data_IF_803247199684
#
_entry.id   IF_803247199684
#
_cell.length_a   1.000
_cell.length_b   1.000
_cell.length_c   1.000
_cell.angle_alpha   90.00
_cell.angle_beta   90.00
_cell.angle_gamma   90.00
#
_symmetry.space_group_name_H-M   'P 1'
#
loop_
_entity.id
_entity.type
_entity.pdbx_description
1 polymer ?
#
# COMPACT_ATOMS: atom_id res chain seq x y z
N UNK A 1 -14.50 3.48 -8.00
CA UNK A 1 -14.67 2.10 -7.48
C UNK A 1 -16.19 2.40 -6.65
N UNK A 2 -16.60 0.69 -6.43
CA UNK A 2 -17.95 0.60 -6.28
C UNK A 2 -17.60 -0.42 -4.97
N UNK A 3 -18.72 -0.10 -4.02
CA UNK A 3 -18.78 -1.20 -2.92
C UNK A 3 -19.54 -2.31 -3.14
N UNK A 4 -19.55 -3.46 -2.85
CA UNK A 4 -20.08 -4.98 -2.45
C UNK A 4 -21.31 -4.31 -1.26
N UNK A 5 -22.56 -5.54 -1.25
CA UNK A 5 -22.64 -5.77 -0.02
C UNK A 5 -22.15 -6.16 1.26
N UNK A 6 -20.79 -6.56 1.23
CA UNK A 6 -20.27 -7.15 1.83
C UNK A 6 -19.53 -5.74 2.48
N UNK A 7 -19.45 -4.82 1.35
CA UNK A 7 -18.20 -3.39 2.13
C UNK A 7 -16.90 -4.06 1.31
N UNK A 8 -16.52 -4.94 0.51
CA UNK A 8 -15.52 -4.49 -0.35
C UNK A 8 -15.50 -3.76 -1.45
N UNK A 9 -14.49 -3.38 -1.46
CA UNK A 9 -14.39 -2.35 -2.71
C UNK A 9 -13.74 -2.72 -4.00
N UNK A 10 -14.46 -2.49 -5.36
CA UNK A 10 -14.15 -3.35 -6.42
C UNK A 10 -13.93 -2.21 -7.80
N UNK A 11 -13.12 -2.31 -8.56
CA UNK A 11 -13.31 -1.38 -9.55
C UNK A 11 -14.41 -1.88 -10.35
N UNK A 12 -15.24 -0.74 -11.13
CA UNK A 12 -16.34 -0.42 -11.78
C UNK A 12 -16.01 0.28 -13.09
N UNK A 13 -16.22 -0.45 -14.75
CA UNK A 13 -15.91 0.28 -15.92
C UNK A 13 -17.24 1.69 -15.89
N UNK A 14 -17.06 2.71 -16.24
CA UNK A 14 -18.22 3.49 -16.31
C UNK A 14 -17.79 3.29 -17.64
N UNK A 15 -18.95 2.90 -18.47
CA UNK A 15 -19.64 2.43 -19.55
C UNK A 15 -19.88 3.96 -20.64
N UNK A 16 -20.05 4.74 -20.56
CA UNK A 16 -20.36 6.02 -21.25
C UNK A 16 -18.79 6.25 -21.29
N UNK A 17 -18.00 5.92 -20.42
CA UNK A 17 -16.27 6.76 -20.48
C UNK A 17 -15.41 5.73 -21.55
N UNK A 18 -16.09 4.18 -21.53
CA UNK A 18 -15.76 3.16 -21.85
C UNK A 18 -15.10 3.41 -23.68
N UNK A 19 -14.14 3.16 -23.76
CA UNK A 19 -13.40 3.13 -25.53
C UNK A 19 -12.88 1.92 -25.87
N UNK A 20 -13.32 0.65 -24.95
CA UNK A 20 -13.08 -0.22 -25.19
C UNK A 20 -11.48 -0.95 -25.65
N UNK A 21 -10.52 -0.24 -25.09
CA UNK A 21 -9.00 -0.27 -25.02
C UNK A 21 -8.72 -1.40 -24.42
N UNK A 22 -9.76 -2.28 -23.73
CA UNK A 22 -8.94 -3.37 -22.74
C UNK A 22 -7.70 -2.91 -21.52
N UNK A 23 -7.48 -1.87 -21.25
CA UNK A 23 -6.20 -1.67 -20.58
C UNK A 23 -6.62 -1.99 -19.25
N UNK A 24 -8.24 -1.77 -18.62
CA UNK A 24 -8.32 -2.42 -17.46
C UNK A 24 -7.79 -3.60 -17.29
N UNK A 25 -7.97 -4.59 -18.12
CA UNK A 25 -7.97 -6.37 -17.88
C UNK A 25 -6.21 -6.63 -18.25
N UNK A 26 -5.81 -5.85 -18.96
CA UNK A 26 -3.98 -6.29 -19.27
C UNK A 26 -3.70 -5.71 -17.77
N UNK A 27 -4.11 -4.76 -17.00
CA UNK A 27 -3.45 -4.64 -16.16
C UNK A 27 -4.01 -4.90 -14.49
N UNK A 28 -5.01 -5.75 -14.61
CA UNK A 28 -5.57 -6.16 -13.58
C UNK A 28 -4.81 -7.49 -12.98
N UNK A 29 -4.48 -7.11 -12.04
CA UNK A 29 -3.37 -7.80 -11.26
C UNK A 29 -3.66 -9.75 -11.04
N UNK A 30 -5.66 -9.56 -11.01
CA UNK A 30 -5.68 -11.28 -10.75
C UNK A 30 -5.86 -11.67 -12.07
N UNK A 31 -6.02 -10.53 -13.49
CA UNK A 31 -5.82 -11.40 -14.85
C UNK A 31 -4.59 -12.02 -15.15
N UNK A 32 -3.35 -11.31 -14.55
CA UNK A 32 -2.25 -11.54 -14.93
C UNK A 32 -1.69 -12.35 -13.60
N UNK A 33 -0.69 -13.28 -14.22
CA UNK A 33 -0.24 -14.28 -13.17
C UNK A 33 1.04 -13.94 -12.78
N UNK A 34 1.25 -13.30 -11.98
CA UNK A 34 2.53 -12.90 -11.52
C UNK A 34 3.70 -13.76 -10.69
N UNK A 35 4.21 -14.26 -11.55
CA UNK A 35 5.27 -15.18 -10.77
C UNK A 35 6.64 -14.47 -10.05
N UNK A 36 5.88 -14.50 -8.82
CA UNK A 36 7.07 -14.23 -7.64
C UNK A 36 7.21 -14.89 -7.13
N UNK A 37 7.75 -15.74 -7.38
CA UNK A 37 8.90 -16.97 -6.72
C UNK A 37 10.11 -15.80 -6.21
N UNK A 38 10.47 -16.45 -4.66
CA UNK A 38 11.40 -15.65 -4.26
C UNK A 38 12.22 -15.94 -4.65
N UNK A 39 13.50 -15.67 -5.15
CA UNK A 39 14.92 -16.16 -6.06
C UNK A 39 15.77 -17.02 -4.37
N UNK A 40 16.14 -15.82 -3.32
CA UNK A 40 17.03 -16.01 -2.48
C UNK A 40 16.07 -15.90 -1.22
N UNK A 41 16.42 -16.47 -0.18
CA UNK A 41 15.75 -16.12 1.15
C UNK A 41 17.04 -15.32 2.38
N UNK A 42 16.81 -14.28 3.10
CA UNK A 42 17.59 -14.19 3.75
C UNK A 42 17.09 -13.81 5.46
N UNK A 43 18.37 -13.75 6.46
CA UNK A 43 17.61 -13.42 7.27
C UNK A 43 18.52 -12.38 7.50
N UNK A 44 17.56 -11.05 8.17
CA UNK A 44 18.31 -10.13 8.51
C UNK A 44 18.14 -9.64 9.91
N UNK A 45 19.17 -9.54 10.71
CA UNK A 45 19.12 -9.19 12.41
C UNK A 45 19.69 -7.47 12.19
N UNK A 46 19.33 -6.46 13.19
CA UNK A 46 19.60 -5.35 13.59
C UNK A 46 19.88 -4.90 14.75
N UNK A 47 20.25 -4.39 15.84
CA UNK A 47 20.27 -3.83 16.86
C UNK A 47 19.41 -2.39 16.72
N UNK A 48 18.00 -1.91 16.60
CA UNK A 48 17.48 -0.93 17.02
C UNK A 48 16.49 -0.47 17.84
N UNK A 49 16.78 0.45 18.96
CA UNK A 49 16.53 1.14 19.97
C UNK A 49 14.91 1.06 19.44
N UNK A 50 14.39 1.53 18.40
CA UNK A 50 13.11 1.95 18.49
C UNK A 50 12.28 0.65 17.67
N UNK A 51 12.96 -0.24 17.46
CA UNK A 51 12.23 -1.87 17.38
C UNK A 51 11.23 -1.90 17.85
N UNK A 52 10.65 -1.82 19.42
CA UNK A 52 9.58 -1.79 20.02
C UNK A 52 8.03 -1.51 19.76
N UNK A 53 8.26 0.11 18.80
CA UNK A 53 7.56 1.42 17.93
C UNK A 53 7.33 0.72 16.72
N UNK A 54 7.69 -0.73 15.97
CA UNK A 54 7.55 -1.05 14.49
C UNK A 54 7.09 -2.25 14.58
N UNK A 55 5.80 -2.58 13.50
CA UNK A 55 5.52 -3.78 13.30
C UNK A 55 6.98 -5.06 12.36
N UNK A 56 6.94 -6.07 12.39
CA UNK A 56 7.64 -6.85 11.78
C UNK A 56 9.04 -7.41 11.68
N UNK A 57 9.66 -6.31 13.09
CA UNK A 57 10.99 -6.75 12.78
C UNK A 57 11.75 -5.11 12.80
N UNK A 58 11.06 -4.00 12.32
CA UNK A 58 11.23 -2.84 11.72
C UNK A 58 11.82 -2.58 10.84
N UNK A 59 11.69 -3.72 9.30
CA UNK A 59 12.56 -3.83 8.51
C UNK A 59 12.04 -2.72 7.94
N UNK A 60 10.40 -2.41 6.90
CA UNK A 60 10.33 -1.13 6.75
C UNK A 60 10.42 0.40 7.19
N UNK A 61 10.40 0.18 8.64
CA UNK A 61 11.28 1.84 9.24
C UNK A 61 12.36 1.90 8.39
N UNK A 62 13.16 0.67 8.57
CA UNK A 62 14.83 1.09 8.37
C UNK A 62 15.14 1.31 6.61
N UNK A 63 14.48 0.67 6.08
CA UNK A 63 14.56 0.67 4.44
C UNK A 63 14.05 2.43 4.52
N UNK A 64 12.86 2.69 4.68
CA UNK A 64 12.07 3.92 4.50
C UNK A 64 13.08 5.01 4.73
N UNK A 65 13.39 4.72 6.25
CA UNK A 65 14.55 6.02 6.63
C UNK A 65 15.45 5.95 5.81
N UNK A 66 16.28 4.64 5.33
CA UNK A 66 17.50 5.11 4.17
C UNK A 66 16.83 6.03 3.28
N UNK A 67 15.89 5.26 2.60
CA UNK A 67 15.07 6.13 1.22
C UNK A 67 15.21 7.72 1.74
N UNK A 68 14.41 7.71 2.62
CA UNK A 68 14.35 9.61 2.72
C UNK A 68 15.10 10.09 2.98
N UNK A 69 16.51 9.33 3.95
CA UNK A 69 17.49 10.03 3.83
C UNK A 69 18.59 10.55 2.05
N UNK A 70 18.33 9.32 1.51
CA UNK A 70 18.73 9.99 0.50
C UNK A 70 17.81 10.25 -0.41
N UNK A 71 16.92 11.67 -0.15
CA UNK A 71 15.96 12.01 -0.73
C UNK A 71 14.88 11.58 -1.74
N UNK A 72 14.98 10.54 -1.34
CA UNK A 72 13.97 9.81 -1.61
C UNK A 72 12.08 9.60 -1.24
N UNK A 73 11.03 9.07 -2.06
CA UNK A 73 9.80 8.91 -1.45
C UNK A 73 9.59 7.51 -0.91
N UNK A 74 8.76 7.36 0.43
CA UNK A 74 8.16 6.42 0.48
C UNK A 74 6.99 6.57 0.52
N UNK A 75 5.98 4.94 -0.04
CA UNK A 75 4.91 4.35 -0.46
C UNK A 75 4.37 3.60 0.98
N UNK A 76 3.85 4.02 1.77
CA UNK A 76 3.02 2.88 2.69
C UNK A 76 1.47 3.47 3.37
N UNK A 77 0.98 2.24 3.84
CA UNK A 77 -0.57 2.00 4.51
C UNK A 77 -0.40 2.88 6.06
N UNK A 78 -1.30 4.28 5.79
CA UNK A 78 -2.16 4.89 6.98
C UNK A 78 -3.35 4.74 7.79
N UNK A 79 -3.36 5.21 8.75
CA UNK A 79 -4.90 4.92 8.84
C UNK A 79 -5.24 6.50 9.06
N UNK A 80 -6.15 7.15 8.10
CA UNK A 80 -7.14 8.28 8.49
C UNK A 80 -8.25 8.77 8.65
N UNK A 81 -8.78 9.74 9.71
CA UNK A 81 -9.51 9.73 9.92
C UNK A 81 -10.71 10.38 8.59
N UNK A 82 -11.43 9.75 7.74
CA UNK A 82 -12.23 10.31 6.78
C UNK A 82 -13.25 11.07 6.81
N UNK A 83 -14.11 12.16 6.72
CA UNK A 83 -15.48 11.98 7.59
C UNK A 83 -15.80 11.41 8.59
N UNK A 84 -15.39 11.58 10.14
CA UNK A 84 -15.43 10.83 11.14
C UNK A 84 -15.20 9.10 10.52
N UNK A 85 -14.67 8.51 9.82
CA UNK A 85 -14.31 7.18 9.85
C UNK A 85 -13.44 6.62 9.47
N UNK A 86 -12.58 5.71 10.03
CA UNK A 86 -11.03 5.26 9.87
C UNK A 86 -11.24 4.85 8.41
N UNK A 87 -10.31 5.11 7.60
CA UNK A 87 -9.86 4.35 6.72
C UNK A 87 -8.15 4.34 6.52
N UNK A 88 -8.01 2.75 5.94
CA UNK A 88 -6.57 3.15 5.47
C UNK A 88 -6.72 3.31 4.10
N UNK A 89 -5.24 4.40 3.86
CA UNK A 89 -5.10 4.64 2.40
C UNK A 89 -3.39 4.40 2.57
N UNK A 90 -3.32 4.40 1.18
CA UNK A 90 -1.81 4.71 0.73
C UNK A 90 -1.15 5.76 0.82
N UNK A 91 -0.06 6.18 1.58
CA UNK A 91 0.25 7.39 1.28
C UNK A 91 1.61 7.90 1.10
N UNK A 92 2.10 8.90 0.55
CA UNK A 92 3.31 9.42 0.79
C UNK A 92 4.60 9.94 1.94
N UNK A 93 5.23 9.66 1.96
CA UNK A 93 6.50 10.51 2.93
C UNK A 93 7.69 10.43 2.13
N UNK A 94 8.40 11.51 2.46
CA UNK A 94 9.32 12.13 2.21
C UNK A 94 10.23 12.63 3.21
N UNK A 95 10.09 12.85 4.31
CA UNK A 95 10.45 13.02 5.54
C UNK A 95 10.06 11.96 7.01
N UNK A 96 11.18 12.20 8.24
CA UNK A 96 10.66 11.21 9.27
C UNK A 96 9.20 11.37 9.89
N UNK A 97 8.82 12.33 9.92
CA UNK A 97 7.73 12.94 10.21
C UNK A 97 6.16 12.38 9.99
N UNK A 98 6.26 12.60 8.34
CA UNK A 98 5.46 11.96 7.49
C UNK A 98 5.39 10.02 7.27
N UNK A 99 6.63 10.07 7.82
CA UNK A 99 6.81 8.11 7.70
C UNK A 99 6.18 8.00 9.14
N UNK A 100 5.64 8.65 10.27
CA UNK A 100 5.19 7.64 11.49
C UNK A 100 4.06 6.62 11.13
N UNK A 101 2.99 7.69 10.74
CA UNK A 101 1.64 7.17 10.15
C UNK A 101 1.88 5.87 9.39
N UNK A 102 2.69 5.47 8.63
CA UNK A 102 3.31 4.58 7.63
C UNK A 102 3.37 3.74 8.88
N UNK A 103 3.95 3.51 9.85
CA UNK A 103 4.53 2.28 10.54
C UNK A 103 3.32 1.59 11.03
N UNK A 104 3.87 0.74 11.82
CA UNK A 104 2.61 -0.59 11.56
C UNK A 104 1.68 -0.76 11.13
N UNK A 105 1.35 -2.44 11.53
CA UNK A 105 0.13 -3.40 10.63
C UNK A 105 -1.22 -2.34 10.66
N UNK A 106 -2.33 -2.46 9.56
CA UNK A 106 -3.33 -2.23 9.29
C UNK A 106 -3.84 -3.34 8.83
N UNK A 107 -4.69 -3.80 9.64
CA UNK A 107 -5.32 -5.27 9.44
C UNK A 107 -6.74 -4.98 8.57
N UNK A 108 -6.52 -4.13 7.45
CA UNK A 108 -8.18 -3.79 6.62
C UNK A 108 -7.51 -3.68 5.42
N UNK A 109 -8.80 -3.66 4.11
CA UNK A 109 -8.23 -3.44 2.71
C UNK A 109 -8.29 -2.04 2.72
N UNK A 110 -6.54 -1.30 2.39
CA UNK A 110 -6.03 0.01 2.22
C UNK A 110 -6.56 0.41 0.82
N UNK A 111 -7.09 1.71 0.79
CA UNK A 111 -7.31 2.41 -0.27
C UNK A 111 -5.85 3.09 -0.86
N UNK A 112 -5.69 2.42 -2.33
CA UNK A 112 -4.36 3.28 -3.14
C UNK A 112 -4.48 4.25 -4.14
N UNK A 113 -5.61 5.01 -3.40
CA UNK A 113 -5.65 6.17 -4.00
C UNK A 113 -5.04 6.47 -5.58
N UNK A 114 -4.53 7.21 -5.85
CA UNK A 114 -3.80 7.75 -6.76
C UNK A 114 -2.36 7.10 -6.66
N UNK A 115 -1.86 6.75 -6.17
CA UNK A 115 -0.52 6.57 -5.84
C UNK A 115 0.49 5.71 -6.76
N UNK A 116 0.07 5.08 -7.61
CA UNK A 116 0.63 4.65 -8.62
C UNK A 116 0.84 5.19 -9.81
N UNK A 117 -0.14 6.60 -10.13
CA UNK A 117 0.27 7.38 -10.91
C UNK A 117 1.42 8.18 -9.84
N UNK A 118 1.06 8.83 -9.22
CA UNK A 118 2.54 9.65 -8.35
C UNK A 118 3.72 9.07 -8.40
N UNK A 119 3.69 7.54 -8.11
CA UNK A 119 4.59 6.80 -8.36
C UNK A 119 5.77 6.56 -9.67
N UNK A 120 4.83 6.59 -10.61
CA UNK A 120 5.50 6.95 -12.04
C UNK A 120 5.57 8.48 -12.24
N UNK A 121 5.07 9.08 -11.62
CA UNK A 121 5.83 10.33 -11.90
C UNK A 121 7.33 10.88 -11.03
N UNK A 122 7.24 10.29 -9.96
CA UNK A 122 8.55 10.11 -9.23
C UNK A 122 9.67 9.38 -10.12
N UNK A 123 9.68 8.06 -10.43
CA UNK A 123 10.44 7.09 -11.06
C UNK A 123 11.01 7.98 -12.51
N UNK A 124 10.02 8.81 -13.24
CA UNK A 124 10.26 9.29 -14.52
C UNK A 124 11.46 10.84 -14.15
N UNK A 125 11.02 10.90 -12.56
CA UNK A 125 11.47 12.34 -12.62
C UNK A 125 13.58 12.19 -12.11
N UNK A 126 13.55 10.80 -11.75
CA UNK A 126 14.71 9.83 -11.08
C UNK A 126 15.20 9.91 -9.37
N UNK A 127 13.77 9.87 -9.06
CA UNK A 127 13.53 10.09 -7.62
C UNK A 127 13.86 8.56 -7.48
N UNK A 128 14.14 8.04 -5.89
CA UNK A 128 14.34 6.86 -5.91
C UNK A 128 13.30 6.86 -4.90
N UNK A 129 12.23 5.76 -5.35
CA UNK A 129 10.68 5.25 -4.54
C UNK A 129 11.05 3.77 -3.88
N UNK A 130 10.63 3.61 -2.65
CA UNK A 130 9.99 2.25 -2.27
C UNK A 130 8.53 2.61 -1.72
N UNK A 131 8.38 1.31 -2.66
CA UNK A 131 6.53 1.33 -2.04
C UNK A 131 6.42 0.30 -1.44
N UNK A 132 5.34 0.08 -0.23
CA UNK A 132 5.15 -1.36 0.54
C UNK A 132 3.61 -1.30 0.18
N UNK A 133 2.99 -2.55 0.23
CA UNK A 133 1.49 -2.53 -0.29
C UNK A 133 1.50 -4.38 0.52
N UNK A 134 0.44 -4.76 -0.22
CA UNK A 134 -0.03 -6.36 -0.08
C UNK A 134 0.77 -6.65 -1.45
N UNK A 135 0.83 -8.56 -1.71
CA UNK A 135 1.14 -8.60 -2.88
C UNK A 135 0.26 -8.31 -4.04
N UNK A 136 -1.15 -8.29 -4.07
CA UNK A 136 -1.75 -7.57 -5.07
C UNK A 136 -2.06 -6.11 -5.56
N UNK A 137 -1.51 -5.03 -4.24
CA UNK A 137 -1.11 -4.06 -4.30
C UNK A 137 0.49 -3.94 -5.12
N UNK A 138 1.26 -4.71 -5.07
CA UNK A 138 2.33 -4.26 -5.94
C UNK A 138 2.30 -5.07 -7.47
N UNK A 139 1.87 -6.23 -7.37
CA UNK A 139 1.45 -6.53 -8.54
C UNK A 139 0.62 -5.63 -9.40
N UNK A 140 -0.72 -4.62 -8.81
CA UNK A 140 -1.13 -3.90 -9.57
C UNK A 140 -0.30 -2.71 -9.97
N UNK A 141 0.53 -2.16 -9.30
CA UNK A 141 1.56 -1.27 -9.59
C UNK A 141 2.59 -1.52 -10.62
N UNK A 142 3.18 -2.87 -10.55
CA UNK A 142 4.33 -3.13 -11.82
C UNK A 142 3.46 -3.07 -12.88
N UNK A 143 1.95 -3.84 -12.67
CA UNK A 143 1.20 -3.59 -14.17
C UNK A 143 0.72 -2.15 -14.81
N UNK A 144 0.46 -1.51 -13.53
CA UNK A 144 0.05 -0.40 -14.48
C UNK A 144 1.89 0.32 -14.52
N UNK A 145 3.09 0.30 -14.02
CA UNK A 145 4.13 0.72 -14.26
C UNK A 145 4.43 0.40 -15.89
N UNK A 146 4.33 -0.96 -16.23
CA UNK A 146 4.22 -1.62 -17.45
C UNK A 146 6.04 -1.84 -17.97
N UNK A 147 6.75 -1.39 -17.15
CA UNK A 147 8.14 -1.74 -17.12
C UNK A 147 8.96 -1.34 -16.06
N UNK A 148 9.74 -1.74 -15.73
CA UNK A 148 10.90 -1.89 -14.86
C UNK A 148 12.21 -0.87 -14.57
N UNK A 149 12.04 -0.26 -13.29
CA UNK A 149 12.26 1.10 -12.90
C UNK A 149 13.44 0.95 -12.07
N UNK A 150 15.00 1.26 -12.33
CA UNK A 150 15.82 0.86 -11.26
C UNK A 150 15.81 1.70 -10.03
N UNK A 151 15.28 2.85 -10.05
CA UNK A 151 15.08 3.52 -8.83
C UNK A 151 13.82 3.05 -8.13
N UNK A 152 13.31 1.49 -8.26
CA UNK A 152 11.95 1.70 -7.69
C UNK A 152 11.94 0.36 -6.96
N UNK A 153 11.87 0.18 -5.55
CA UNK A 153 12.33 -0.70 -4.53
C UNK A 153 10.51 -0.93 -3.95
N UNK A 154 10.33 -2.48 -4.03
CA UNK A 154 8.91 -3.02 -3.87
C UNK A 154 9.35 -3.58 -2.30
N UNK A 155 7.94 -3.74 -1.90
CA UNK A 155 8.21 -4.40 -0.26
C UNK A 155 6.55 -5.15 -0.75
N UNK A 156 6.96 -6.46 -0.54
CA UNK A 156 5.36 -6.96 -0.43
C UNK A 156 5.31 -7.57 1.03
N UNK A 157 4.04 -7.24 1.07
CA UNK A 157 3.73 -7.54 2.96
C UNK A 157 2.91 -9.22 3.09
N UNK A 158 3.33 -9.86 3.87
CA UNK A 158 3.34 -11.27 3.64
C UNK A 158 1.32 -10.90 4.56
N UNK A 159 0.39 -11.37 3.35
CA UNK A 159 -0.82 -11.18 3.14
C UNK A 159 -1.79 -12.86 2.99
N UNK A 160 -2.58 -12.82 4.28
CA UNK A 160 -3.33 -13.77 3.91
C UNK A 160 -4.99 -13.67 3.97
N UNK A 161 -5.26 -12.50 3.64
CA UNK A 161 -6.50 -11.57 3.38
C UNK A 161 -6.64 -10.57 4.31
N UNK A 162 -7.80 -10.03 4.29
CA UNK A 162 -8.12 -8.67 4.92
C UNK A 162 -9.66 -8.54 5.07
N UNK A 163 -10.24 -8.54 5.89
CA UNK A 163 -11.36 -7.62 6.44
C UNK A 163 -11.69 -7.04 5.61
N UNK A 164 -13.27 -6.52 5.63
CA UNK A 164 -14.01 -5.80 5.30
C UNK A 164 -14.06 -4.12 5.70
N UNK A 165 -14.10 -2.72 5.23
CA UNK A 165 -14.21 -2.07 5.73
C UNK A 165 -15.50 -2.08 6.96
N UNK A 166 -16.51 -2.48 6.73
CA UNK A 166 -17.76 -2.58 6.80
C UNK A 166 -17.85 -2.99 8.72
N UNK A 167 -17.25 -4.30 8.70
CA UNK A 167 -17.03 -4.90 10.21
C UNK A 167 -15.78 -4.18 10.74
N UNK A 168 -14.74 -3.84 9.89
CA UNK A 168 -13.97 -2.91 10.85
C UNK A 168 -14.61 -1.61 11.77
N UNK A 169 -15.68 -1.18 10.26
CA UNK A 169 -16.19 0.19 10.99
C UNK A 169 -17.16 0.18 12.38
N UNK A 170 -17.85 -1.42 12.65
CA UNK A 170 -18.74 -1.79 13.40
C UNK A 170 -17.90 -1.61 14.21
N UNK A 171 -16.75 -2.35 14.54
CA UNK A 171 -16.01 -3.01 15.34
C UNK A 171 -15.61 -1.57 16.11
N UNK A 172 -14.93 -0.57 15.42
CA UNK A 172 -14.84 0.66 15.73
C UNK A 172 -15.87 1.54 16.51
N UNK A 173 -16.86 1.41 16.28
CA UNK A 173 -18.30 2.23 16.49
C UNK A 173 -18.64 1.53 18.15
N UNK A 174 -18.45 -0.20 18.22
CA UNK A 174 -18.49 -0.82 19.27
C UNK A 174 -17.52 -0.34 20.37
N UNK A 175 -16.39 0.03 19.75
CA UNK A 175 -15.40 0.08 20.64
C UNK A 175 -15.58 1.47 21.39
N UNK A 176 -15.65 2.56 20.57
CA UNK A 176 -15.90 3.99 20.74
C UNK A 176 -16.91 4.05 21.88
N UNK A 177 -18.18 3.17 21.64
CA UNK A 177 -19.40 3.20 22.70
C UNK A 177 -19.11 3.15 23.89
N UNK A 178 -18.50 2.06 24.19
CA UNK A 178 -17.64 1.26 25.10
C UNK A 178 -16.66 1.94 25.93
N UNK A 179 -16.23 3.06 25.39
CA UNK A 179 -15.51 3.95 26.15
C UNK A 179 -15.82 5.60 26.75
N UNK A 180 -17.23 5.72 26.35
CA UNK A 180 -18.10 6.62 26.77
C UNK A 180 -18.85 6.20 28.10
#
# INVERSE_FOLDING_TARGET
MHEDEYGFSYPKIDLEKCIECGLCEKVCPINSNPQNTPIIAFTAAWNNKNIIKCASGGMFASMATYIIFKGGVVFGCAMEKIQGKYKPIIKSANNLKDLQPLLGSKYVQADTQNTYYETQKLLKKGIQVLYSGTPCQISGLKNYLQRNYDNLITIDIICHGTPNTKIFQSYISYIEKKKK
#
